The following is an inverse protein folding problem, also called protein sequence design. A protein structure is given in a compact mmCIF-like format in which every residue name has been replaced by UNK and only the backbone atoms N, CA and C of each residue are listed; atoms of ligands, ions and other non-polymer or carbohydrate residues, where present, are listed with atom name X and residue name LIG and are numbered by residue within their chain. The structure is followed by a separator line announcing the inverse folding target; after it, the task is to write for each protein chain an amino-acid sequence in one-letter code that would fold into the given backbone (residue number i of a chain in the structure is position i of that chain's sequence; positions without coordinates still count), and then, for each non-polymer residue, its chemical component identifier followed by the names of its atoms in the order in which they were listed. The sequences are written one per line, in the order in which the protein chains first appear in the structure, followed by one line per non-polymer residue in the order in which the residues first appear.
data_IF_108363909563
#
_entry.id   IF_108363909563
#
_cell.length_a   1.000
_cell.length_b   1.000
_cell.length_c   1.000
_cell.angle_alpha   90.00
_cell.angle_beta   90.00
_cell.angle_gamma   90.00
#
_symmetry.space_group_name_H-M   'P 1'
#
loop_
_entity.id
_entity.type
_entity.pdbx_description
1 polymer ?
#
# COMPACT_ATOMS: atom_id res chain seq x y z
N UNK A 1 2.94 -17.84 -7.86
CA UNK A 1 3.07 -16.28 -7.41
C UNK A 1 2.66 -16.42 -6.02
N UNK A 2 3.19 -17.17 -5.16
CA UNK A 2 2.82 -16.63 -4.12
C UNK A 2 3.82 -16.02 -3.20
N UNK A 3 4.91 -15.98 -3.44
CA UNK A 3 5.83 -14.79 -3.24
C UNK A 3 6.32 -12.99 -2.59
N UNK A 4 5.10 -13.49 -3.82
CA UNK A 4 5.74 -11.63 -4.54
C UNK A 4 5.10 -9.91 -3.79
N UNK A 5 3.71 -10.80 -3.10
CA UNK A 5 3.37 -9.96 -2.16
C UNK A 5 4.28 -9.48 -1.13
N UNK A 6 4.80 -10.87 -0.26
CA UNK A 6 5.50 -11.19 0.50
C UNK A 6 6.79 -10.44 0.20
N UNK A 7 7.52 -10.33 -0.48
CA UNK A 7 8.20 -9.50 -0.84
C UNK A 7 8.40 -8.28 -0.93
N UNK A 8 7.18 -7.95 -1.77
CA UNK A 8 6.94 -6.66 -1.79
C UNK A 8 6.67 -5.64 -0.38
N UNK A 9 6.23 -6.31 0.38
CA UNK A 9 5.69 -5.72 1.99
C UNK A 9 7.12 -5.90 2.96
N UNK A 10 7.79 -6.91 2.49
CA UNK A 10 9.09 -6.81 3.40
C UNK A 10 10.34 -5.92 2.81
N UNK A 11 10.32 -5.78 1.06
CA UNK A 11 10.77 -4.70 0.78
C UNK A 11 10.64 -3.28 1.01
N UNK A 12 8.90 -2.74 0.98
CA UNK A 12 8.84 -1.69 1.81
C UNK A 12 9.05 -1.67 3.34
N UNK A 13 8.62 -2.33 4.16
CA UNK A 13 8.90 -2.44 5.84
C UNK A 13 10.86 -2.09 6.02
N UNK A 14 11.46 -2.97 5.27
CA UNK A 14 12.85 -2.14 4.75
C UNK A 14 13.37 -0.97 4.83
N UNK A 15 12.69 -0.73 3.55
CA UNK A 15 13.10 0.73 3.13
C UNK A 15 12.60 1.71 3.90
N UNK A 16 11.62 1.49 4.73
CA UNK A 16 10.59 2.67 5.29
C UNK A 16 11.80 2.87 7.05
N UNK A 17 11.84 1.75 7.43
CA UNK A 17 12.87 1.22 8.78
C UNK A 17 14.18 2.54 8.30
N UNK A 18 14.85 1.94 7.04
CA UNK A 18 16.01 2.87 6.68
C UNK A 18 16.12 4.11 6.46
N UNK A 19 15.28 4.59 6.13
CA UNK A 19 14.69 5.84 5.44
C UNK A 19 13.94 6.91 6.65
N UNK A 20 13.17 6.45 7.22
CA UNK A 20 12.88 7.01 8.46
C UNK A 20 13.55 7.88 9.66
N UNK A 21 14.46 7.33 10.04
CA UNK A 21 15.35 8.21 10.99
C UNK A 21 15.75 9.67 10.27
N UNK A 22 16.29 9.30 8.83
CA UNK A 22 16.86 10.64 8.53
C UNK A 22 15.53 11.83 8.24
N UNK A 23 14.03 11.72 8.90
CA UNK A 23 13.29 12.30 8.23
C UNK A 23 13.33 12.71 9.60
N UNK A 24 13.10 12.23 10.82
CA UNK A 24 13.65 12.06 12.02
C UNK A 24 11.89 11.64 13.03
N UNK A 25 11.67 10.49 11.80
CA UNK A 25 10.83 9.50 12.12
C UNK A 25 11.14 8.16 12.94
N UNK A 26 10.18 7.66 14.00
CA UNK A 26 10.47 6.42 14.20
C UNK A 26 10.67 5.33 13.24
N UNK A 27 11.95 4.83 13.11
CA UNK A 27 12.25 3.42 12.33
C UNK A 27 11.40 2.63 12.38
N UNK A 28 10.81 1.99 14.02
CA UNK A 28 10.29 1.01 13.74
C UNK A 28 9.22 0.80 13.58
N UNK A 29 8.04 1.88 13.91
CA UNK A 29 7.10 2.24 13.55
C UNK A 29 6.76 2.55 12.14
N UNK A 30 7.36 2.67 11.47
CA UNK A 30 7.64 3.41 9.78
C UNK A 30 7.95 1.81 9.23
N UNK A 31 8.65 0.77 9.90
CA UNK A 31 8.86 -0.78 9.07
C UNK A 31 7.74 -1.33 9.65
N UNK A 32 7.01 -1.73 10.69
CA UNK A 32 5.80 -2.16 10.84
C UNK A 32 4.70 -2.03 10.29
N UNK A 33 4.23 -0.22 10.28
CA UNK A 33 3.14 -0.08 9.08
C UNK A 33 3.50 0.05 7.60
N UNK A 34 4.96 -0.36 7.06
CA UNK A 34 5.26 -0.68 5.79
C UNK A 34 4.85 -1.96 5.40
N UNK A 35 5.28 -3.09 6.58
CA UNK A 35 5.22 -4.65 6.30
C UNK A 35 3.51 -5.26 6.75
N UNK A 36 2.75 -3.95 7.38
CA UNK A 36 1.59 -4.57 7.29
C UNK A 36 0.40 -3.85 6.09
N UNK A 37 0.59 -2.41 6.13
CA UNK A 37 0.04 -1.57 4.89
C UNK A 37 0.33 -2.17 3.72
N UNK A 38 2.23 -2.49 3.80
CA UNK A 38 2.21 -2.26 2.58
C UNK A 38 2.88 -0.97 1.26
N UNK A 39 2.20 -1.02 -0.12
CA UNK A 39 2.33 -0.05 -0.34
C UNK A 39 2.11 1.79 -0.10
N UNK A 40 1.02 1.20 0.45
CA UNK A 40 -0.11 2.53 1.06
C UNK A 40 0.82 3.33 2.46
N UNK A 41 1.38 2.52 3.17
CA UNK A 41 2.63 3.00 3.98
C UNK A 41 3.41 3.76 3.38
N UNK A 42 3.71 3.60 2.01
CA UNK A 42 5.00 4.17 1.63
C UNK A 42 4.35 5.18 1.12
N UNK A 43 3.07 5.12 0.40
CA UNK A 43 2.22 6.71 -0.27
C UNK A 43 2.60 7.64 0.93
N UNK A 44 2.09 6.82 1.93
CA UNK A 44 1.62 8.08 3.27
C UNK A 44 2.97 8.75 3.79
N UNK A 45 4.10 7.30 4.02
CA UNK A 45 5.34 8.10 4.40
C UNK A 45 5.69 8.95 3.31
N UNK A 46 5.14 9.47 1.77
CA UNK A 46 6.14 9.98 1.48
C UNK A 46 5.57 11.35 1.41
N UNK A 47 3.93 11.26 1.86
CA UNK A 47 3.48 12.89 1.76
C UNK A 47 3.86 13.06 3.25
N UNK A 48 4.62 12.20 3.76
CA UNK A 48 5.06 13.31 5.41
C UNK A 48 6.32 13.60 5.51
N UNK A 49 6.72 12.99 4.17
CA UNK A 49 8.38 13.46 3.80
C UNK A 49 8.90 14.73 2.71
N UNK A 50 7.82 15.39 2.76
CA UNK A 50 8.12 16.56 2.04
C UNK A 50 8.08 16.14 -0.17
N UNK A 51 7.63 14.70 -0.17
CA UNK A 51 7.62 14.28 -1.27
C UNK A 51 6.04 14.03 -1.72
N UNK A 52 5.51 15.41 -1.37
CA UNK A 52 4.08 15.17 -1.16
C UNK A 52 3.08 14.63 -2.77
N UNK A 53 3.64 15.60 -3.80
CA UNK A 53 3.54 14.76 -5.16
C UNK A 53 3.59 13.67 -5.33
N UNK A 54 4.35 12.71 -5.43
CA UNK A 54 4.74 11.59 -5.36
C UNK A 54 3.90 10.47 -4.73
N UNK A 55 4.02 11.02 -2.89
CA UNK A 55 3.10 10.65 -2.12
C UNK A 55 1.45 10.66 -2.28
N UNK A 56 0.75 11.37 -3.12
CA UNK A 56 -0.28 11.38 -3.47
C UNK A 56 -0.67 10.90 -4.68
N UNK A 57 0.45 10.41 -5.65
CA UNK A 57 0.39 10.04 -7.13
C UNK A 57 0.15 8.21 -6.48
N UNK A 58 1.14 7.49 -5.69
CA UNK A 58 1.25 6.54 -5.58
C UNK A 58 -0.19 6.02 -4.67
N UNK A 59 -0.58 7.13 -3.69
CA UNK A 59 -1.99 6.56 -2.42
C UNK A 59 -3.08 6.48 -3.58
N UNK A 60 -4.04 7.72 -4.45
CA UNK A 60 -4.46 7.35 -5.31
C UNK A 60 -4.57 6.44 -6.12
N UNK A 61 -3.30 6.09 -6.39
CA UNK A 61 -3.24 4.78 -8.02
C UNK A 61 -3.38 4.05 -6.93
N UNK A 62 -3.23 3.08 -5.83
CA UNK A 62 -3.35 2.17 -4.91
C UNK A 62 -4.98 2.07 -4.65
N UNK A 63 -5.08 2.87 -4.23
CA UNK A 63 -6.88 3.52 -3.46
C UNK A 63 -7.84 3.05 -4.97
N UNK A 64 -7.31 3.48 -6.24
CA UNK A 64 -8.28 3.02 -7.47
C UNK A 64 -8.47 1.82 -7.68
N UNK A 65 -6.69 1.48 -7.71
CA UNK A 65 -7.06 -0.74 -7.87
C UNK A 65 -7.71 -1.33 -6.46
N UNK A 66 -7.61 -0.71 -5.49
CA UNK A 66 -8.31 -1.47 -4.36
C UNK A 66 -10.22 -1.10 -4.69
N UNK A 67 -10.47 0.10 -5.18
CA UNK A 67 -11.78 0.78 -5.91
C UNK A 67 -11.82 -0.57 -6.74
N UNK A 68 -11.64 -0.62 -7.80
CA UNK A 68 -11.49 -1.53 -8.84
C UNK A 68 -11.70 -3.29 -8.69
N UNK A 69 -10.87 -3.72 -7.74
CA UNK A 69 -11.38 -5.09 -7.43
C UNK A 69 -12.30 -5.25 -6.77
N UNK A 70 -12.73 -4.05 -5.93
CA UNK A 70 -13.63 -4.35 -4.75
C UNK A 70 -15.26 -4.65 -5.65
N UNK A 71 -15.50 -3.74 -6.80
CA UNK A 71 -15.95 -3.23 -7.54
C UNK A 71 -16.65 -4.49 -8.22
N UNK A 72 -15.21 -4.79 -8.89
CA UNK A 72 -14.86 -6.31 -9.91
C UNK A 72 -15.67 -7.70 -8.87
N UNK A 73 -15.40 -7.74 -7.77
CA UNK A 73 -16.02 -8.98 -6.93
C UNK A 73 -17.30 -8.52 -6.46
N UNK A 74 -17.74 -7.57 -6.45
CA UNK A 74 -19.53 -7.17 -6.26
C UNK A 74 -19.96 -7.38 -7.46
N UNK A 75 -19.87 -7.28 -8.30
CA UNK A 75 -20.20 -7.06 -9.93
C UNK A 75 -20.28 -9.01 -10.04
N UNK A 76 -18.64 -9.48 -9.95
CA UNK A 76 -19.01 -11.24 -9.89
C UNK A 76 -19.81 -11.99 -9.33
N UNK A 77 -20.10 -11.37 -8.19
CA UNK A 77 -21.43 -12.24 -6.83
C UNK A 77 -22.62 -11.53 -7.20
N UNK A 78 -22.54 -10.75 -8.54
CA UNK A 78 -23.89 -10.08 -8.55
C UNK A 78 -24.88 -10.86 -9.63
N UNK A 79 -23.56 -11.03 -10.77
CA UNK A 79 -23.56 -12.07 -11.80
C UNK A 79 -24.08 -13.44 -11.55
N UNK A 80 -23.38 -13.88 -10.51
CA UNK A 80 -23.22 -15.14 -10.13
C UNK A 80 -24.71 -15.44 -9.82
N UNK A 81 -25.13 -14.95 -8.63
CA UNK A 81 -26.25 -14.72 -7.97
C UNK A 81 -27.84 -15.07 -9.50
N UNK A 82 -27.14 -13.87 -10.17
CA UNK A 82 -28.42 -14.12 -11.31
C UNK A 82 -28.73 -14.98 -12.16
N UNK A 83 -27.75 -15.83 -12.16
CA UNK A 83 -27.50 -17.10 -13.11
C UNK A 83 -27.76 -18.16 -12.54
N UNK A 84 -28.11 -18.33 -11.44
CA UNK A 84 -28.61 -19.73 -10.47
C UNK A 84 -30.04 -19.37 -10.20
#
# INVERSE_FOLDING_TARGET
MEGIGLIISIAVAIYLAIDAPKHGKNPLLWGILGFILGLLALGIYLIRTDRKVIGWILTIIIAILYLLIILSIGFAFWLFWSLI
#
